data_IF_954232432336
#
_entry.id   IF_954232432336
#
_cell.length_a   1.000
_cell.length_b   1.000
_cell.length_c   1.000
_cell.angle_alpha   90.00
_cell.angle_beta   90.00
_cell.angle_gamma   90.00
#
_symmetry.space_group_name_H-M   'P 1'
#
loop_
_entity.id
_entity.type
_entity.pdbx_description
1 polymer ?
#
# COMPACT_ATOMS: atom_id res chain seq x y z
N UNK A 1 5.60 8.25 -99.61
CA UNK A 1 6.97 8.33 -99.27
C UNK A 1 7.01 6.79 -98.34
N UNK A 2 7.17 5.79 -98.42
CA UNK A 2 8.37 4.31 -97.00
C UNK A 2 8.38 5.03 -96.26
N UNK A 3 8.54 5.13 -94.91
CA UNK A 3 9.28 4.95 -94.20
C UNK A 3 9.61 3.55 -93.32
N UNK A 4 10.59 3.79 -92.81
CA UNK A 4 11.34 2.40 -92.34
C UNK A 4 10.81 1.86 -91.26
N UNK A 5 10.54 1.09 -91.08
CA UNK A 5 10.57 -0.20 -89.94
C UNK A 5 11.93 -0.28 -89.60
N UNK A 6 12.16 -0.32 -88.30
CA UNK A 6 13.57 -0.32 -87.29
C UNK A 6 13.18 -1.59 -86.61
N UNK A 7 14.08 -2.68 -86.72
CA UNK A 7 13.73 -3.68 -85.71
C UNK A 7 14.86 -3.78 -84.12
N UNK A 8 14.19 -3.68 -83.17
CA UNK A 8 15.42 -3.95 -81.92
C UNK A 8 14.67 -5.34 -81.78
N UNK A 9 15.54 -6.28 -81.51
CA UNK A 9 16.30 -7.46 -80.58
C UNK A 9 16.18 -7.50 -79.23
N UNK A 10 15.00 -7.77 -78.88
CA UNK A 10 15.12 -7.76 -77.14
C UNK A 10 14.27 -9.13 -76.62
N UNK A 11 14.65 -10.63 -75.94
CA UNK A 11 14.45 -11.59 -75.62
C UNK A 11 13.68 -11.76 -74.76
N UNK A 12 12.58 -12.63 -74.85
CA UNK A 12 11.27 -12.67 -73.80
C UNK A 12 11.69 -13.59 -72.47
N UNK A 13 12.24 -13.29 -71.04
CA UNK A 13 12.26 -13.61 -70.30
C UNK A 13 10.77 -13.82 -69.45
N UNK A 14 10.97 -15.62 -68.75
CA UNK A 14 9.73 -15.52 -68.65
C UNK A 14 8.52 -15.03 -67.64
N UNK A 15 7.40 -15.44 -67.63
CA UNK A 15 6.49 -15.00 -66.67
C UNK A 15 6.47 -15.14 -64.61
N UNK A 16 6.27 -14.43 -64.17
CA UNK A 16 6.31 -15.24 -62.72
C UNK A 16 4.70 -15.72 -62.13
N UNK A 17 4.81 -16.91 -61.65
CA UNK A 17 3.29 -17.04 -61.38
C UNK A 17 3.16 -16.19 -60.23
N UNK A 18 1.66 -16.36 -59.75
CA UNK A 18 1.01 -15.42 -58.93
C UNK A 18 0.98 -16.79 -57.64
N UNK A 19 1.63 -15.72 -56.68
CA UNK A 19 1.58 -16.36 -55.45
C UNK A 19 -0.06 -16.66 -54.79
N UNK A 20 -0.55 -17.83 -54.50
CA UNK A 20 -1.82 -17.61 -53.85
C UNK A 20 -1.57 -17.38 -52.35
N UNK A 21 -2.95 -16.52 -51.79
CA UNK A 21 -2.98 -16.63 -50.56
C UNK A 21 -2.67 -17.76 -49.89
N UNK A 22 -1.84 -18.03 -48.64
CA UNK A 22 -1.40 -18.68 -47.68
C UNK A 22 -2.68 -18.49 -46.51
N UNK A 23 -3.34 -19.87 -46.39
CA UNK A 23 -4.29 -19.66 -45.44
C UNK A 23 -3.57 -19.27 -44.04
N UNK A 24 -4.41 -18.19 -43.27
CA UNK A 24 -4.06 -17.89 -42.00
C UNK A 24 -3.92 -18.98 -41.21
N UNK A 25 -3.02 -19.11 -40.31
CA UNK A 25 -2.74 -20.06 -39.38
C UNK A 25 -3.53 -19.25 -38.23
N UNK A 26 -5.04 -19.82 -38.39
CA UNK A 26 -5.44 -20.10 -36.83
C UNK A 26 -4.83 -20.52 -35.17
N UNK A 27 -4.76 -19.44 -35.07
CA UNK A 27 -4.73 -19.11 -33.58
C UNK A 27 -4.89 -19.79 -32.80
N UNK A 28 -4.55 -21.54 -32.59
CA UNK A 28 -4.84 -22.25 -31.35
C UNK A 28 -4.48 -21.76 -30.01
N UNK A 29 -5.64 -21.39 -29.14
CA UNK A 29 -4.78 -21.06 -27.92
C UNK A 29 -3.31 -22.32 -27.24
N UNK A 30 -2.48 -21.28 -27.34
CA UNK A 30 -1.76 -22.86 -27.00
C UNK A 30 -1.76 -22.92 -25.59
N UNK A 31 -2.88 -23.65 -25.13
CA UNK A 31 -2.78 -24.51 -24.00
C UNK A 31 -1.56 -24.94 -23.50
N UNK A 32 -0.73 -24.34 -22.39
CA UNK A 32 0.37 -25.09 -21.85
C UNK A 32 0.11 -26.57 -21.51
N UNK A 33 1.08 -27.71 -21.52
CA UNK A 33 1.14 -28.70 -21.19
C UNK A 33 0.36 -29.12 -19.76
N UNK A 34 -0.24 -29.75 -19.12
CA UNK A 34 -1.18 -29.71 -18.09
C UNK A 34 0.45 -30.45 -16.97
N UNK A 35 0.37 -29.20 -16.15
CA UNK A 35 1.47 -29.36 -14.57
C UNK A 35 2.28 -30.89 -14.41
N UNK A 36 3.06 -31.51 -14.78
CA UNK A 36 3.61 -32.19 -14.28
C UNK A 36 4.29 -32.84 -12.80
N UNK A 37 3.68 -33.21 -12.08
CA UNK A 37 4.56 -33.47 -10.75
C UNK A 37 5.97 -33.74 -10.63
N UNK A 38 6.94 -33.15 -9.94
CA UNK A 38 8.20 -33.65 -10.00
C UNK A 38 8.29 -35.05 -9.45
N UNK A 39 9.19 -35.81 -10.37
CA UNK A 39 9.55 -37.18 -10.22
C UNK A 39 10.53 -37.84 -9.16
N UNK A 40 11.80 -36.79 -8.93
CA UNK A 40 12.88 -36.52 -8.15
C UNK A 40 12.89 -35.37 -7.77
N UNK A 41 14.03 -35.41 -6.38
CA UNK A 41 13.93 -34.19 -5.57
C UNK A 41 14.74 -33.21 -6.71
N UNK A 42 15.01 -31.87 -5.97
CA UNK A 42 15.32 -30.40 -6.27
C UNK A 42 16.63 -30.72 -6.95
N UNK A 43 17.12 -30.29 -8.48
CA UNK A 43 18.73 -30.48 -7.96
C UNK A 43 19.03 -29.52 -8.06
N UNK A 44 20.74 -29.46 -7.86
CA UNK A 44 21.35 -27.58 -7.34
C UNK A 44 20.88 -26.72 -7.94
N UNK A 45 20.63 -27.17 -9.58
CA UNK A 45 20.25 -25.67 -10.35
C UNK A 45 18.76 -25.05 -10.12
N UNK A 46 17.55 -26.30 -9.92
CA UNK A 46 16.81 -25.58 -9.40
C UNK A 46 16.69 -24.78 -8.03
N UNK A 47 17.82 -25.17 -7.11
CA UNK A 47 17.79 -25.07 -5.93
C UNK A 47 18.22 -23.59 -5.79
N UNK A 48 19.04 -22.98 -6.74
CA UNK A 48 20.05 -21.83 -7.35
C UNK A 48 18.77 -21.18 -8.01
N UNK A 49 18.03 -20.96 -8.40
CA UNK A 49 16.72 -20.39 -9.36
C UNK A 49 15.76 -20.27 -8.54
N UNK A 50 15.41 -20.92 -7.08
CA UNK A 50 15.03 -20.64 -6.06
C UNK A 50 15.14 -19.28 -5.46
N UNK A 51 16.59 -19.83 -5.03
CA UNK A 51 17.36 -18.44 -4.56
C UNK A 51 17.53 -17.13 -4.68
N UNK A 52 17.39 -16.81 -6.49
CA UNK A 52 17.36 -16.04 -7.09
C UNK A 52 15.70 -15.55 -7.32
N UNK A 53 14.39 -15.82 -6.74
CA UNK A 53 13.08 -15.76 -7.32
C UNK A 53 13.09 -14.94 -5.34
N UNK A 54 13.91 -15.45 -4.12
CA UNK A 54 13.98 -14.86 -2.70
C UNK A 54 14.46 -13.46 -3.66
N UNK A 55 15.76 -12.97 -3.89
CA UNK A 55 16.53 -12.26 -4.11
C UNK A 55 15.66 -11.36 -5.30
N UNK A 56 14.23 -11.13 -5.61
CA UNK A 56 13.99 -10.83 -6.86
C UNK A 56 13.57 -9.11 -6.25
N UNK A 57 13.69 -8.47 -7.52
CA UNK A 57 13.55 -6.61 -7.16
C UNK A 57 12.25 -6.28 -7.00
N UNK A 58 11.23 -7.31 -7.31
CA UNK A 58 9.79 -7.16 -7.38
C UNK A 58 9.39 -6.88 -6.22
N UNK A 59 9.76 -7.65 -5.23
CA UNK A 59 9.46 -7.46 -4.02
C UNK A 59 9.68 -6.38 -3.17
N UNK A 60 10.86 -5.99 -3.59
CA UNK A 60 11.71 -4.78 -2.89
C UNK A 60 10.68 -3.82 -3.19
N UNK A 61 10.89 -3.78 -4.34
CA UNK A 61 9.59 -2.20 -5.30
C UNK A 61 8.23 -2.19 -4.66
N UNK A 62 7.91 -3.90 -4.32
CA UNK A 62 6.39 -3.57 -3.48
C UNK A 62 6.57 -2.83 -2.60
N UNK A 63 7.42 -3.34 -1.35
CA UNK A 63 7.82 -2.43 -0.25
C UNK A 63 7.94 -0.86 -0.38
N UNK A 64 8.75 -0.52 -1.19
CA UNK A 64 8.53 1.08 -1.50
C UNK A 64 7.57 1.73 -1.67
N UNK A 65 7.02 1.04 -2.58
CA UNK A 65 5.40 1.56 -3.56
C UNK A 65 4.62 1.26 -2.43
N UNK A 66 4.46 0.15 -1.59
CA UNK A 66 3.38 0.30 -0.02
C UNK A 66 4.32 1.63 0.98
N UNK A 67 5.14 1.69 1.49
CA UNK A 67 6.07 2.73 2.26
C UNK A 67 5.61 4.01 1.73
N UNK A 68 5.75 4.52 0.16
CA UNK A 68 5.33 5.73 0.02
C UNK A 68 3.97 5.91 -0.13
N UNK A 69 2.90 5.17 -0.60
CA UNK A 69 1.87 4.85 -0.22
C UNK A 69 1.07 5.93 0.84
N UNK A 70 1.72 5.03 2.06
CA UNK A 70 1.16 5.18 3.39
C UNK A 70 1.63 6.55 3.71
N UNK A 71 2.60 6.96 3.71
CA UNK A 71 2.82 8.27 3.37
C UNK A 71 1.77 9.45 2.84
N UNK A 72 1.51 9.10 1.75
CA UNK A 72 0.61 9.84 0.43
C UNK A 72 -0.68 9.84 1.32
N UNK A 73 -1.54 8.61 2.02
CA UNK A 73 -2.67 8.71 1.88
C UNK A 73 -2.65 9.47 3.18
N UNK A 74 -1.99 9.41 4.12
CA UNK A 74 -1.71 9.84 5.58
C UNK A 74 -1.73 11.41 5.36
N UNK A 75 -1.09 11.67 4.95
CA UNK A 75 -0.65 13.29 4.26
C UNK A 75 -1.88 14.36 3.72
N UNK A 76 -2.35 13.08 2.56
CA UNK A 76 -4.20 13.75 2.23
C UNK A 76 -5.08 13.65 2.75
N UNK A 77 -5.17 12.74 3.95
CA UNK A 77 -6.26 12.64 4.79
C UNK A 77 -6.15 13.94 6.22
N UNK A 78 -4.57 14.11 6.19
CA UNK A 78 -4.86 14.91 6.79
C UNK A 78 -4.84 16.35 6.37
N UNK A 79 -4.74 16.69 5.12
CA UNK A 79 -4.75 18.20 4.38
C UNK A 79 -5.83 17.93 4.26
N UNK A 80 -6.88 17.73 3.58
CA UNK A 80 -8.09 17.39 3.66
C UNK A 80 -8.95 17.60 4.63
N UNK A 81 -8.81 17.30 5.76
CA UNK A 81 -8.92 17.60 7.00
C UNK A 81 -9.01 19.22 7.28
N UNK A 82 -7.58 19.39 7.49
CA UNK A 82 -7.22 21.11 7.91
C UNK A 82 -7.96 21.33 7.07
N UNK A 83 -8.17 21.73 5.62
CA UNK A 83 -8.48 22.71 4.72
C UNK A 83 -10.29 22.42 5.06
N UNK A 84 -10.76 21.53 5.23
CA UNK A 84 -12.60 21.43 5.93
C UNK A 84 -12.31 22.17 7.29
N UNK A 85 -11.60 21.98 8.28
CA UNK A 85 -11.54 23.04 9.05
C UNK A 85 -11.38 24.40 9.25
N UNK A 86 -10.54 24.49 8.29
CA UNK A 86 -10.05 26.01 8.39
C UNK A 86 -11.76 26.54 7.55
N UNK A 87 -12.02 26.07 6.45
CA UNK A 87 -13.54 26.74 6.50
C UNK A 87 -14.19 27.05 7.76
N UNK A 88 -14.90 26.49 8.08
CA UNK A 88 -15.45 26.04 9.44
C UNK A 88 -15.23 27.39 10.41
N UNK A 89 -14.18 27.16 10.30
CA UNK A 89 -13.66 28.59 11.04
C UNK A 89 -14.06 29.67 10.80
N UNK A 90 -13.67 29.87 8.92
CA UNK A 90 -14.35 31.11 8.42
C UNK A 90 -15.31 31.34 8.56
N UNK A 91 -16.13 30.26 8.32
CA UNK A 91 -17.78 30.61 8.46
C UNK A 91 -17.98 30.91 9.62
N UNK A 92 -18.01 30.10 10.71
CA UNK A 92 -17.68 30.64 12.36
C UNK A 92 -17.91 31.52 12.00
N UNK A 93 -16.51 32.78 12.14
CA UNK A 93 -15.98 34.20 11.97
C UNK A 93 -17.66 35.05 11.40
N UNK A 94 -17.60 34.58 10.31
CA UNK A 94 -18.65 34.85 9.56
C UNK A 94 -20.14 35.08 9.90
N UNK A 95 -20.55 33.49 10.78
CA UNK A 95 -21.87 33.55 11.55
C UNK A 95 -22.16 34.62 12.53
N UNK A 96 -20.75 34.79 13.53
CA UNK A 96 -21.10 36.32 14.78
C UNK A 96 -21.19 37.40 13.70
N UNK A 97 -20.80 37.73 12.60
CA UNK A 97 -21.40 38.80 11.30
C UNK A 97 -22.83 38.53 11.64
N UNK A 98 -23.38 37.64 10.58
CA UNK A 98 -24.88 37.16 10.62
C UNK A 98 -25.20 37.59 11.67
N UNK A 99 -25.18 37.12 12.35
CA UNK A 99 -25.71 37.61 14.54
C UNK A 99 -25.78 39.05 14.52
N UNK A 100 -25.58 39.53 14.10
CA UNK A 100 -25.50 41.07 13.66
C UNK A 100 -26.01 41.59 12.89
N UNK A 101 -26.92 40.91 12.00
CA UNK A 101 -27.64 41.40 11.16
C UNK A 101 -27.07 41.89 9.64
N UNK A 102 -25.53 41.68 9.87
CA UNK A 102 -24.86 42.13 8.27
C UNK A 102 -25.06 41.09 7.16
N UNK A 103 -24.93 40.90 6.09
CA UNK A 103 -25.41 39.60 5.29
C UNK A 103 -26.16 38.64 5.30
N UNK A 104 -27.42 38.25 5.76
CA UNK A 104 -27.74 37.08 6.51
C UNK A 104 -28.21 36.58 5.40
N UNK A 105 -28.95 37.02 3.79
CA UNK A 105 -29.21 36.24 2.67
C UNK A 105 -28.29 35.14 2.37
N UNK A 106 -26.93 35.09 2.23
CA UNK A 106 -25.51 34.77 2.38
C UNK A 106 -25.70 33.24 3.16
N UNK A 107 -25.64 33.52 4.27
CA UNK A 107 -25.71 32.74 5.56
C UNK A 107 -25.93 31.03 5.05
N UNK A 108 -27.32 31.50 4.76
CA UNK A 108 -27.96 29.63 4.22
C UNK A 108 -27.48 28.93 3.30
N UNK A 109 -26.85 29.82 2.24
CA UNK A 109 -26.24 29.19 1.21
C UNK A 109 -24.81 28.52 1.58
N UNK A 110 -23.95 29.48 2.17
CA UNK A 110 -22.66 29.15 2.80
C UNK A 110 -22.46 28.11 3.78
N UNK A 111 -23.96 27.97 4.91
CA UNK A 111 -23.73 26.86 5.55
C UNK A 111 -24.00 25.28 4.89
N UNK A 112 -24.84 25.32 3.65
CA UNK A 112 -25.62 24.36 3.03
C UNK A 112 -24.10 23.90 2.31
N UNK A 113 -23.38 24.82 1.70
CA UNK A 113 -21.97 24.27 0.64
C UNK A 113 -21.11 24.02 1.84
N UNK A 114 -20.48 24.78 3.56
CA UNK A 114 -19.77 24.12 4.40
C UNK A 114 -20.30 22.70 4.58
N UNK A 115 -22.21 22.02 5.02
CA UNK A 115 -22.58 20.70 5.05
C UNK A 115 -22.09 19.71 3.79
N UNK A 116 -22.18 20.06 2.63
CA UNK A 116 -21.96 19.14 1.70
C UNK A 116 -20.64 18.91 1.36
N UNK A 117 -19.47 19.73 1.95
CA UNK A 117 -18.03 19.72 1.90
C UNK A 117 -17.89 19.09 3.19
N UNK A 118 -18.35 18.55 4.01
CA UNK A 118 -18.07 18.00 5.31
C UNK A 118 -18.66 16.68 4.86
N UNK A 119 -19.50 16.49 4.40
CA UNK A 119 -20.27 14.84 4.15
C UNK A 119 -19.19 14.70 3.18
N UNK A 120 -18.87 15.33 2.17
CA UNK A 120 -17.94 14.59 1.02
C UNK A 120 -16.61 14.09 1.61
N UNK A 121 -16.04 15.37 2.26
CA UNK A 121 -14.79 15.24 3.53
C UNK A 121 -14.42 14.21 4.27
N UNK A 122 -15.67 13.82 5.11
CA UNK A 122 -15.57 12.36 5.80
C UNK A 122 -15.81 11.18 4.82
N UNK A 123 -16.65 11.08 3.79
CA UNK A 123 -16.47 10.09 2.75
C UNK A 123 -15.32 9.93 2.41
N UNK A 124 -14.51 10.58 1.56
CA UNK A 124 -13.30 10.69 1.33
C UNK A 124 -12.31 10.26 2.27
N UNK A 125 -12.56 10.37 3.53
CA UNK A 125 -11.42 10.07 4.66
C UNK A 125 -11.86 8.95 5.07
N UNK A 126 -13.42 8.05 4.92
CA UNK A 126 -13.57 6.80 4.68
C UNK A 126 -13.19 6.13 3.82
N UNK A 127 -12.65 6.33 2.28
CA UNK A 127 -11.90 5.70 1.51
C UNK A 127 -10.41 5.26 1.93
N UNK A 128 -9.87 6.86 2.08
CA UNK A 128 -8.93 6.92 2.49
C UNK A 128 -7.89 6.15 3.64
N UNK A 129 -9.22 5.95 4.58
CA UNK A 129 -8.89 4.71 5.71
C UNK A 129 -8.92 3.38 5.53
N UNK A 130 -9.88 2.97 4.14
CA UNK A 130 -9.97 1.57 3.72
C UNK A 130 -8.61 1.31 3.00
N UNK A 131 -8.10 2.71 2.10
CA UNK A 131 -6.79 2.12 1.30
C UNK A 131 -5.48 2.19 2.04
N UNK A 132 -5.26 2.60 3.58
CA UNK A 132 -4.35 2.56 4.62
C UNK A 132 -4.83 1.21 4.74
N UNK A 133 -5.86 0.39 5.55
CA UNK A 133 -5.97 -1.23 5.62
C UNK A 133 -5.47 -1.77 4.66
N UNK A 134 -5.54 -1.48 3.44
CA UNK A 134 -5.04 -2.53 2.29
C UNK A 134 -3.83 -2.15 1.77
N UNK A 135 -3.30 -1.03 2.21
CA UNK A 135 -1.76 -0.84 1.90
C UNK A 135 -0.93 -2.20 3.12
N UNK A 136 -1.27 -1.67 4.24
CA UNK A 136 -0.86 -2.37 5.26
C UNK A 136 -1.43 -4.12 5.38
N UNK A 137 -2.34 -4.03 4.64
CA UNK A 137 -2.63 -5.74 4.25
C UNK A 137 -1.70 -6.19 2.64
N UNK A 138 -1.14 -5.54 1.59
CA UNK A 138 -0.33 -5.46 0.81
C UNK A 138 1.39 -5.96 1.16
N UNK A 139 1.21 -5.07 2.47
CA UNK A 139 2.89 -5.06 3.35
C UNK A 139 3.31 -6.70 3.86
N UNK A 140 1.78 -7.14 4.72
CA UNK A 140 2.21 -8.09 5.29
C UNK A 140 1.93 -9.27 4.50
N UNK A 141 1.07 -9.34 2.85
CA UNK A 141 1.02 -10.06 1.85
C UNK A 141 2.50 -10.69 1.60
N UNK A 142 3.09 -9.00 1.26
CA UNK A 142 4.35 -9.08 0.38
C UNK A 142 5.65 -9.91 1.67
N UNK A 143 5.30 -9.41 2.52
CA UNK A 143 6.08 -10.17 3.91
C UNK A 143 5.79 -11.54 4.00
N UNK A 144 4.60 -12.04 3.80
CA UNK A 144 4.33 -13.91 3.87
C UNK A 144 4.94 -14.04 2.22
N UNK A 145 4.77 -13.50 1.19
CA UNK A 145 5.98 -14.06 0.42
C UNK A 145 7.09 -14.54 0.48
N UNK A 146 7.94 -13.10 0.86
CA UNK A 146 9.17 -13.23 0.96
C UNK A 146 9.59 -14.59 2.19
N UNK A 147 8.54 -14.68 3.37
CA UNK A 147 8.88 -15.50 4.17
C UNK A 147 8.76 -17.01 3.67
N UNK A 148 7.40 -17.34 2.74
CA UNK A 148 7.18 -18.64 2.25
C UNK A 148 8.60 -19.03 1.26
N UNK A 149 8.72 -17.98 0.51
CA UNK A 149 10.13 -17.81 -0.02
C UNK A 149 11.16 -18.65 0.54
N UNK A 150 11.57 -17.85 1.27
CA UNK A 150 12.86 -18.27 2.44
C UNK A 150 12.41 -19.57 2.62
N UNK A 151 11.52 -19.76 3.30
CA UNK A 151 11.01 -21.33 4.20
C UNK A 151 11.81 -22.66 3.25
N UNK A 152 10.66 -21.89 2.13
CA UNK A 152 11.00 -23.10 0.63
C UNK A 152 12.34 -23.25 0.05
N UNK A 153 13.39 -22.43 -0.02
CA UNK A 153 14.97 -22.54 -0.01
C UNK A 153 15.24 -23.34 1.15
N UNK A 154 15.01 -23.41 2.22
CA UNK A 154 15.52 -23.86 3.16
C UNK A 154 14.85 -24.95 3.35
N UNK A 155 13.70 -25.66 3.22
CA UNK A 155 13.01 -26.93 3.62
C UNK A 155 12.88 -28.02 2.59
N UNK A 156 12.19 -26.81 1.17
CA UNK A 156 12.12 -27.79 0.28
C UNK A 156 13.43 -28.97 -0.04
N UNK A 157 14.28 -28.53 -0.33
CA UNK A 157 15.11 -29.80 -0.55
C UNK A 157 15.47 -31.14 0.41
N UNK A 158 15.32 -31.00 1.46
CA UNK A 158 15.13 -32.05 2.81
C UNK A 158 13.59 -32.17 2.84
N UNK A 159 12.95 -32.09 2.09
CA UNK A 159 11.53 -32.36 2.30
C UNK A 159 10.90 -33.44 1.43
N UNK A 160 11.59 -32.88 0.08
CA UNK A 160 11.56 -33.54 -1.18
C UNK A 160 12.02 -34.85 -1.31
N UNK A 161 13.92 -34.84 -0.31
CA UNK A 161 14.74 -35.61 -0.71
C UNK A 161 14.20 -37.15 0.30
N UNK A 162 13.55 -36.47 1.80
CA UNK A 162 12.29 -37.50 2.40
C UNK A 162 11.61 -38.31 1.76
N UNK A 163 10.22 -37.14 0.87
CA UNK A 163 9.17 -37.58 0.66
C UNK A 163 9.69 -38.86 -0.57
N UNK A 164 10.84 -38.65 -1.66
CA UNK A 164 10.91 -39.23 -2.78
C UNK A 164 11.91 -40.68 -2.10
N UNK A 165 12.58 -40.14 -0.85
CA UNK A 165 13.05 -41.88 0.03
C UNK A 165 12.06 -42.76 0.73
N UNK A 166 10.79 -42.29 0.97
CA UNK A 166 10.16 -43.07 1.66
C UNK A 166 9.11 -43.53 0.57
N UNK A 167 8.39 -42.76 -0.73
CA UNK A 167 7.97 -43.64 -1.40
C UNK A 167 8.64 -44.19 -2.28
N UNK A 168 10.09 -44.33 -2.58
CA UNK A 168 10.87 -44.89 -3.18
C UNK A 168 10.75 -46.38 -2.42
N UNK A 169 11.44 -46.28 -1.08
CA UNK A 169 11.04 -47.53 -0.18
C UNK A 169 9.92 -47.78 -0.26
N UNK A 170 8.85 -47.60 -0.20
CA UNK A 170 7.80 -48.19 -0.40
C UNK A 170 6.97 -48.97 -1.54
N UNK A 171 7.72 -48.32 -2.61
CA UNK A 171 7.42 -49.27 -3.92
C UNK A 171 8.56 -49.82 -3.88
N UNK A 172 10.12 -50.01 -3.64
CA UNK A 172 10.56 -51.35 -3.36
C UNK A 172 10.21 -52.66 -3.03
N UNK A 173 9.55 -52.21 -1.57
CA UNK A 173 8.78 -53.15 -1.13
C UNK A 173 8.05 -53.93 -1.53
N UNK A 174 6.89 -53.13 -2.09
CA UNK A 174 5.75 -53.76 -3.14
C UNK A 174 6.13 -54.34 -4.16
N UNK A 175 7.30 -54.06 -5.21
CA UNK A 175 7.85 -54.97 -6.07
C UNK A 175 8.72 -56.06 -5.35
N UNK A 176 9.32 -56.04 -4.27
CA UNK A 176 10.42 -57.65 -4.13
C UNK A 176 8.61 -58.34 -3.62
N UNK A 177 7.43 -57.44 -2.54
CA UNK A 177 6.15 -58.66 -2.35
C UNK A 177 5.94 -59.72 -3.43
N UNK A 178 5.95 -58.87 -4.48
CA UNK A 178 4.92 -59.16 -5.61
C UNK A 178 6.07 -60.12 -6.21
N UNK A 179 7.19 -60.20 -6.54
CA UNK A 179 8.18 -61.21 -6.99
C UNK A 179 8.51 -62.25 -6.03
N UNK A 180 8.53 -62.10 -4.46
CA UNK A 180 8.05 -63.72 -3.86
C UNK A 180 7.34 -64.28 -3.76
N UNK A 181 5.70 -63.69 -4.02
CA UNK A 181 4.49 -64.08 -4.24
C UNK A 181 4.49 -65.01 -5.09
N UNK A 182 4.99 -64.98 -6.93
CA UNK A 182 5.25 -65.26 -8.14
C UNK A 182 6.02 -66.28 -7.86
N UNK A 183 7.18 -66.19 -7.06
CA UNK A 183 8.49 -67.38 -6.69
C UNK A 183 7.81 -68.59 -5.89
N UNK A 184 6.73 -68.51 -5.44
CA UNK A 184 6.11 -69.40 -4.16
C UNK A 184 4.83 -70.04 -4.95
N UNK A 185 4.75 -69.52 -5.95
CA UNK A 185 3.30 -69.85 -6.56
C UNK A 185 3.70 -70.77 -7.57
N UNK A 186 5.21 -70.49 -7.88
CA UNK A 186 5.71 -71.72 -9.09
C UNK A 186 6.43 -73.18 -8.69
N UNK A 187 6.29 -72.69 -7.17
CA UNK A 187 7.04 -73.91 -6.32
C UNK A 187 6.15 -75.42 -6.03
N UNK A 188 5.16 -75.07 -6.24
CA UNK A 188 3.50 -76.17 -5.45
C UNK A 188 3.33 -76.68 -7.21
N UNK A 189 3.98 -76.70 -7.93
CA UNK A 189 3.76 -77.81 -9.43
C UNK A 189 4.71 -78.72 -9.28
N UNK A 190 4.24 -80.26 -9.09
CA UNK A 190 5.04 -81.11 -9.47
C UNK A 190 5.49 -81.63 -10.74
N UNK A 191 6.82 -81.79 -10.74
CA UNK A 191 7.35 -82.03 -12.30
C UNK A 191 8.87 -82.19 -12.56
N UNK A 192 9.32 -83.21 -12.00
CA UNK A 192 11.02 -83.51 -12.21
C UNK A 192 11.32 -83.24 -13.99
N UNK A 193 12.51 -82.27 -14.06
CA UNK A 193 13.32 -82.69 -15.15
C UNK A 193 14.99 -81.85 -15.13
N UNK A 194 15.95 -82.24 -15.13
CA UNK A 194 16.86 -81.58 -14.88
C UNK A 194 17.33 -81.02 -16.24
N UNK A 195 17.42 -79.56 -15.92
CA UNK A 195 17.40 -78.60 -17.35
C UNK A 195 18.46 -77.66 -16.60
N UNK A 196 19.58 -77.59 -16.51
CA UNK A 196 21.15 -76.93 -16.62
C UNK A 196 20.57 -75.39 -17.67
N UNK A 197 20.01 -74.83 -17.17
CA UNK A 197 19.12 -73.23 -17.55
C UNK A 197 20.27 -72.26 -17.35
N UNK A 198 20.83 -72.10 -18.34
CA UNK A 198 22.23 -71.13 -18.35
C UNK A 198 22.00 -69.90 -17.91
N UNK A 199 22.40 -69.43 -16.80
CA UNK A 199 22.63 -67.95 -15.93
C UNK A 199 22.98 -67.25 -16.97
N UNK A 200 21.68 -66.38 -17.72
CA UNK A 200 22.13 -64.64 -18.02
C UNK A 200 20.63 -64.57 -18.89
N UNK A 201 19.38 -64.70 -18.41
CA UNK A 201 19.05 -63.69 -19.15
C UNK A 201 17.84 -63.61 -18.20
N UNK A 202 17.62 -62.10 -17.70
CA UNK A 202 16.93 -61.89 -16.36
C UNK A 202 16.32 -60.84 -17.81
N UNK A 203 15.62 -61.80 -18.01
CA UNK A 203 14.16 -60.96 -18.96
C UNK A 203 13.52 -60.15 -18.47
N UNK A 204 13.98 -58.48 -18.87
CA UNK A 204 13.55 -57.25 -17.76
C UNK A 204 11.65 -57.04 -17.72
N UNK A 205 11.30 -57.70 -16.50
CA UNK A 205 9.93 -57.41 -16.13
C UNK A 205 9.51 -56.38 -16.38
N UNK A 206 8.02 -56.83 -16.77
CA UNK A 206 6.99 -56.23 -17.60
C UNK A 206 7.02 -54.85 -17.50
N UNK A 207 6.92 -53.72 -18.05
CA UNK A 207 7.02 -52.55 -17.88
C UNK A 207 6.25 -51.72 -17.61
N UNK A 208 5.92 -51.40 -16.05
CA UNK A 208 5.01 -51.58 -15.45
C UNK A 208 4.10 -50.21 -16.28
N UNK A 209 3.07 -50.14 -15.78
CA UNK A 209 1.98 -48.99 -16.46
C UNK A 209 2.36 -47.63 -15.29
N UNK A 210 1.96 -46.37 -16.95
CA UNK A 210 2.78 -45.29 -17.01
C UNK A 210 2.62 -44.26 -15.80
N UNK A 211 1.01 -45.26 -14.89
CA UNK A 211 1.01 -44.53 -13.54
C UNK A 211 1.73 -45.00 -12.14
N UNK A 212 2.76 -45.70 -12.35
CA UNK A 212 3.38 -46.09 -11.03
C UNK A 212 4.50 -45.20 -11.40
N UNK A 213 4.78 -43.65 -11.29
CA UNK A 213 6.00 -42.79 -11.47
C UNK A 213 5.53 -42.35 -9.91
N UNK A 214 6.78 -42.36 -9.08
CA UNK A 214 7.13 -41.56 -8.12
C UNK A 214 6.55 -39.92 -8.38
N UNK A 215 5.90 -39.64 -7.66
CA UNK A 215 5.01 -38.08 -8.12
C UNK A 215 5.12 -37.47 -6.64
N UNK A 216 6.35 -36.30 -6.65
CA UNK A 216 6.48 -35.37 -5.48
C UNK A 216 5.83 -34.54 -5.66
N UNK A 217 5.57 -34.03 -3.95
CA UNK A 217 5.05 -32.71 -3.95
C UNK A 217 5.37 -31.30 -4.75
N UNK A 218 4.81 -30.41 -5.50
CA UNK A 218 5.83 -29.74 -6.26
C UNK A 218 6.34 -27.86 -5.33
N UNK A 219 7.31 -27.91 -5.84
CA UNK A 219 7.81 -26.84 -5.05
C UNK A 219 6.38 -25.57 -5.14
N UNK A 220 5.88 -24.96 -6.23
CA UNK A 220 4.94 -24.57 -6.40
C UNK A 220 3.81 -25.22 -5.43
N UNK A 221 3.56 -26.19 -5.40
CA UNK A 221 2.36 -26.61 -4.26
C UNK A 221 2.75 -26.95 -3.00
N UNK A 222 3.79 -26.67 -2.48
CA UNK A 222 4.68 -26.53 -1.05
C UNK A 222 4.45 -24.64 -0.90
N UNK A 223 4.70 -24.32 -1.77
CA UNK A 223 4.48 -22.94 -1.73
C UNK A 223 2.95 -22.34 -1.57
N UNK A 224 2.36 -22.82 -2.23
CA UNK A 224 0.79 -22.09 -2.36
C UNK A 224 0.26 -23.02 -0.95
N UNK A 225 0.47 -23.71 -0.67
CA UNK A 225 0.01 -24.30 0.80
C UNK A 225 0.37 -23.54 2.07
N UNK A 226 1.92 -23.35 1.78
CA UNK A 226 2.34 -22.41 3.45
C UNK A 226 1.71 -21.01 3.11
N UNK A 227 1.75 -20.34 1.76
CA UNK A 227 1.59 -18.91 1.36
C UNK A 227 -0.43 -18.67 2.09
N UNK A 228 -1.05 -19.83 1.66
CA UNK A 228 -2.42 -20.16 2.50
C UNK A 228 -2.66 -19.98 3.53
N UNK A 229 -1.92 -21.28 4.23
CA UNK A 229 -2.04 -21.27 5.41
C UNK A 229 -1.82 -19.70 6.55
N UNK A 230 -0.58 -19.34 5.89
CA UNK A 230 -0.32 -17.98 6.37
C UNK A 230 -1.02 -17.27 6.11
N UNK A 231 -2.01 -16.89 4.89
CA UNK A 231 -3.04 -15.95 4.60
C UNK A 231 -4.08 -16.24 5.66
N UNK A 232 -4.88 -17.64 5.63
CA UNK A 232 -5.64 -17.99 6.34
C UNK A 232 -5.45 -17.70 7.89
N UNK A 233 -4.21 -17.77 8.54
CA UNK A 233 -3.94 -17.62 9.62
C UNK A 233 -3.99 -15.68 10.05
N UNK A 234 -3.46 -14.89 8.57
CA UNK A 234 -3.66 -13.40 9.15
C UNK A 234 -5.10 -13.07 9.19
N UNK A 235 -5.81 -13.56 7.99
CA UNK A 235 -7.26 -13.59 7.74
C UNK A 235 -8.09 -13.85 9.12
N UNK A 236 -7.64 -14.43 9.73
CA UNK A 236 -8.63 -14.86 11.01
C UNK A 236 -8.22 -14.31 11.99
N UNK A 237 -7.28 -13.73 12.08
CA UNK A 237 -7.13 -11.92 13.33
C UNK A 237 -8.32 -11.28 12.71
N UNK A 238 -8.54 -10.86 14.54
CA UNK A 238 -10.39 -9.68 14.13
C UNK A 238 -9.30 -8.67 13.71
N UNK A 239 -9.89 -7.17 13.51
CA UNK A 239 -9.29 -5.79 12.67
C UNK A 239 -8.45 -5.39 13.78
N UNK A 240 -9.22 -5.83 15.17
CA UNK A 240 -8.49 -4.67 16.37
C UNK A 240 -6.80 -5.83 16.29
N UNK A 241 -6.35 -7.28 16.33
CA UNK A 241 -5.36 -7.91 16.13
C UNK A 241 -4.58 -7.25 14.70
N UNK A 242 -5.28 -6.88 14.04
CA UNK A 242 -4.17 -7.03 12.46
C UNK A 242 -3.95 -5.05 12.73
N UNK A 243 -4.70 -4.11 12.95
CA UNK A 243 -4.63 -2.64 13.19
C UNK A 243 -4.35 -2.22 14.11
N UNK A 244 -4.95 -2.36 15.07
CA UNK A 244 -4.84 -1.25 16.53
C UNK A 244 -3.53 -1.57 17.32
N UNK A 245 -2.52 -2.51 16.58
CA UNK A 245 -1.37 -2.33 17.16
C UNK A 245 0.07 -1.70 16.14
N UNK A 246 -0.67 -1.58 14.61
CA UNK A 246 0.09 -1.00 13.71
C UNK A 246 0.32 0.24 14.14
N UNK A 247 1.34 0.57 14.34
CA UNK A 247 1.90 2.35 14.42
C UNK A 247 2.12 2.89 13.03
N UNK A 248 1.20 2.50 11.87
CA UNK A 248 1.58 3.45 10.80
C UNK A 248 -0.25 3.63 10.39
N UNK A 249 -0.82 2.76 10.95
CA UNK A 249 -2.39 2.57 11.44
C UNK A 249 -2.73 3.86 12.71
N UNK A 250 -2.08 3.64 13.56
CA UNK A 250 -2.22 4.53 14.68
C UNK A 250 -1.73 5.81 14.56
N UNK A 251 -0.61 5.95 13.63
CA UNK A 251 0.01 7.56 13.11
C UNK A 251 -0.74 7.97 12.13
N UNK A 252 -1.75 7.03 11.35
CA UNK A 252 -3.06 7.90 10.66
C UNK A 252 -4.67 7.88 11.09
N UNK A 253 -4.75 7.53 12.03
CA UNK A 253 -5.65 7.73 13.04
C UNK A 253 -5.32 8.80 13.67
N UNK A 254 -4.47 9.20 14.62
CA UNK A 254 -3.59 10.30 15.06
C UNK A 254 -3.72 11.70 14.31
N UNK A 255 -3.45 11.35 12.83
CA UNK A 255 -3.44 12.67 11.63
C UNK A 255 -4.69 12.85 11.73
N UNK A 256 -5.50 11.84 11.37
CA UNK A 256 -6.98 12.31 11.01
C UNK A 256 -7.41 13.36 12.10
N UNK A 257 -7.15 12.63 13.27
CA UNK A 257 -7.91 13.18 14.56
C UNK A 257 -7.09 14.62 14.74
N UNK A 258 -5.99 14.83 14.86
CA UNK A 258 -5.60 16.26 14.77
C UNK A 258 -5.87 17.39 13.39
N UNK A 259 -6.40 16.59 12.67
CA UNK A 259 -7.05 17.27 11.44
C UNK A 259 -8.33 17.64 11.67
N UNK A 260 -8.98 17.12 12.27
CA UNK A 260 -10.43 16.82 12.48
C UNK A 260 -10.71 18.23 13.43
N UNK A 261 -9.93 17.72 14.70
CA UNK A 261 -10.48 18.53 15.94
C UNK A 261 -9.59 19.25 16.47
N UNK A 262 -8.06 19.66 15.75
CA UNK A 262 -7.15 20.55 16.45
C UNK A 262 -6.84 20.27 17.43
N UNK A 263 -6.65 20.92 18.47
CA UNK A 263 -5.23 20.96 19.26
C UNK A 263 -6.42 21.47 20.94
N UNK A 264 -7.65 21.49 20.34
CA UNK A 264 -8.93 21.54 21.63
C UNK A 264 -9.60 20.74 21.34
N UNK A 265 -9.14 19.96 21.02
CA UNK A 265 -10.51 18.18 20.31
C UNK A 265 -10.12 17.54 21.79
N UNK A 266 -11.29 16.64 21.69
CA UNK A 266 -11.58 15.34 22.55
C UNK A 266 -10.11 14.71 22.46
N UNK A 267 -9.68 13.50 23.68
CA UNK A 267 -8.36 13.03 23.17
C UNK A 267 -8.63 11.86 22.35
N UNK A 268 -7.69 10.86 21.49
CA UNK A 268 -8.41 10.28 20.54
C UNK A 268 -8.54 9.07 21.19
N UNK A 269 -9.32 8.53 21.72
CA UNK A 269 -9.75 7.02 22.67
C UNK A 269 -8.40 5.45 21.78
N UNK A 270 -8.00 5.03 23.18
CA UNK A 270 -7.37 3.99 23.02
C UNK A 270 -7.53 2.98 21.63
N UNK A 271 -6.11 3.01 21.15
CA UNK A 271 -6.56 2.15 19.75
C UNK A 271 -6.90 0.50 19.68
N UNK A 272 -6.93 0.24 20.61
CA UNK A 272 -8.31 -1.10 21.32
C UNK A 272 -9.56 -0.57 21.18
N UNK A 273 -10.55 0.28 21.12
CA UNK A 273 -11.68 0.78 20.74
C UNK A 273 -12.16 0.96 19.55
N UNK A 274 -11.33 1.41 18.55
CA UNK A 274 -11.51 1.43 17.39
C UNK A 274 -11.78 0.82 16.48
N UNK A 275 -12.30 -0.90 16.86
CA UNK A 275 -12.40 -1.43 16.68
C UNK A 275 -13.66 -2.57 17.73
N UNK A 276 -15.11 -2.58 16.95
CA UNK A 276 -15.81 -2.93 17.80
C UNK A 276 -15.84 -4.63 17.33
N UNK A 277 -16.22 -5.72 18.00
CA UNK A 277 -16.52 -7.48 17.95
C UNK A 277 -16.72 -7.48 16.12
N UNK A 278 -17.87 -6.96 15.79
CA UNK A 278 -18.39 -7.13 14.92
C UNK A 278 -18.23 -6.93 13.51
N UNK A 279 -16.66 -6.03 13.57
CA UNK A 279 -15.75 -5.90 12.28
C UNK A 279 -16.36 -4.35 11.17
N UNK A 280 -16.79 -3.36 12.25
CA UNK A 280 -16.14 -1.79 11.62
C UNK A 280 -16.74 -0.98 12.98
N UNK A 281 -16.15 -0.03 13.25
CA UNK A 281 -16.26 1.33 14.38
C UNK A 281 -17.55 2.13 13.40
N UNK A 282 -18.72 2.01 13.74
CA UNK A 282 -19.30 2.59 13.06
C UNK A 282 -19.02 4.26 13.58
N UNK A 283 -18.98 4.91 12.11
CA UNK A 283 -18.39 6.58 12.23
C UNK A 283 -19.32 7.27 13.10
N UNK A 284 -19.16 8.09 13.81
CA UNK A 284 -19.35 9.09 14.79
C UNK A 284 -19.91 8.30 16.34
N UNK A 285 -19.46 7.08 16.77
CA UNK A 285 -19.76 6.20 17.93
C UNK A 285 -18.53 7.24 19.10
N UNK A 286 -18.93 8.16 19.44
CA UNK A 286 -18.63 8.68 20.62
C UNK A 286 -20.31 8.16 21.57
N UNK A 287 -20.27 7.66 21.33
CA UNK A 287 -21.75 7.09 22.37
C UNK A 287 -21.31 7.08 24.09
N UNK A 288 -21.74 7.94 25.38
CA UNK A 288 -21.91 7.69 25.85
C UNK A 288 -22.57 6.87 26.47
N UNK A 289 -21.61 5.08 26.78
CA UNK A 289 -21.88 4.22 27.49
C UNK A 289 -21.79 4.31 29.04
N UNK A 290 -22.55 5.18 29.67
CA UNK A 290 -21.85 5.21 31.32
C UNK A 290 -22.00 3.48 32.05
N UNK A 291 -20.78 2.91 31.99
CA UNK A 291 -19.96 2.26 32.97
C UNK A 291 -18.82 2.03 34.19
N UNK A 292 -18.79 2.54 35.25
CA UNK A 292 -18.49 2.76 36.44
C UNK A 292 -17.08 2.41 36.22
N UNK A 293 -16.11 4.07 37.17
CA UNK A 293 -14.72 3.54 37.57
C UNK A 293 -13.58 3.31 36.28
N UNK A 294 -13.20 4.65 36.16
CA UNK A 294 -11.77 5.36 36.68
C UNK A 294 -11.86 6.84 36.27
N UNK A 295 -12.20 7.36 36.68
CA UNK A 295 -12.21 9.23 37.20
C UNK A 295 -10.32 9.50 37.16
N UNK A 296 -9.55 9.85 36.20
CA UNK A 296 -8.37 9.75 35.57
C UNK A 296 -8.81 11.07 34.53
N UNK A 297 -9.13 12.05 35.09
CA UNK A 297 -9.36 13.98 34.68
C UNK A 297 -7.89 13.89 33.87
N UNK A 298 -7.40 12.91 33.04
CA UNK A 298 -6.60 13.64 32.33
C UNK A 298 -6.05 15.43 31.82
N UNK A 299 -5.54 16.04 32.60
CA UNK A 299 -5.51 17.50 32.06
C UNK A 299 -5.14 17.05 31.26
N UNK A 300 -5.47 18.73 30.32
CA UNK A 300 -4.60 19.14 28.77
C UNK A 300 -3.38 19.59 28.74
N UNK A 301 -2.30 18.76 28.88
CA UNK A 301 -1.33 19.29 28.44
C UNK A 301 -1.06 20.19 27.35
N UNK A 302 -0.73 21.22 27.73
CA UNK A 302 -0.15 22.20 26.40
C UNK A 302 0.77 21.74 26.33
N UNK A 303 1.24 21.54 24.92
CA UNK A 303 2.59 20.62 24.50
C UNK A 303 3.19 22.32 24.05
N UNK A 304 4.73 22.26 24.77
CA UNK A 304 5.24 23.49 24.42
C UNK A 304 6.16 23.49 22.88
N UNK A 305 6.13 24.79 22.13
CA UNK A 305 6.23 24.36 20.78
C UNK A 305 7.75 25.18 20.68
N UNK A 306 8.56 25.23 21.36
CA UNK A 306 10.17 25.46 21.49
C UNK A 306 10.41 23.70 22.37
N UNK A 307 11.98 24.08 21.23
CA UNK A 307 12.73 22.73 21.87
C UNK A 307 13.34 22.97 23.12
N UNK A 308 13.17 22.12 23.85
CA UNK A 308 13.90 22.16 25.04
C UNK A 308 16.01 22.06 24.82
N UNK A 309 16.44 21.49 23.73
CA UNK A 309 17.80 22.03 23.67
C UNK A 309 17.92 23.09 23.25
N UNK A 310 17.33 23.74 22.42
CA UNK A 310 18.41 25.20 21.78
C UNK A 310 16.97 26.39 22.00
N UNK A 311 16.21 25.97 22.95
CA UNK A 311 15.12 27.13 23.12
C UNK A 311 14.85 27.98 22.23
N UNK A 312 14.43 27.29 20.69
CA UNK A 312 13.91 28.44 19.47
C UNK A 312 12.62 27.48 19.14
N UNK A 313 11.80 27.79 18.33
CA UNK A 313 10.74 27.10 17.92
C UNK A 313 11.11 26.07 16.93
N UNK A 314 10.59 25.04 17.25
CA UNK A 314 10.97 23.30 16.44
C UNK A 314 10.66 23.75 14.62
N UNK A 315 11.70 23.51 13.98
CA UNK A 315 11.73 23.16 12.74
C UNK A 315 11.82 21.97 12.07
N UNK A 316 12.48 20.87 12.49
CA UNK A 316 12.47 19.86 12.26
C UNK A 316 12.06 18.69 13.53
N UNK A 317 11.00 18.28 13.99
CA UNK A 317 10.89 17.81 15.65
C UNK A 317 10.86 16.54 15.83
N UNK A 318 11.87 15.96 16.38
CA UNK A 318 11.70 14.69 16.40
C UNK A 318 11.40 14.25 18.11
N UNK A 319 10.29 13.21 18.03
CA UNK A 319 10.29 12.47 19.52
C UNK A 319 10.35 11.11 19.79
N UNK A 320 10.89 11.19 21.16
CA UNK A 320 11.50 9.86 21.62
C UNK A 320 10.53 8.65 21.82
N UNK A 321 10.67 7.24 21.00
CA UNK A 321 10.31 6.24 21.37
C UNK A 321 10.09 5.63 22.88
N UNK A 322 11.06 5.95 23.86
CA UNK A 322 11.08 5.56 24.85
C UNK A 322 10.58 6.40 26.21
N UNK A 323 10.66 8.18 25.37
CA UNK A 323 9.67 9.07 26.47
C UNK A 323 9.06 9.91 25.75
N UNK A 324 8.42 10.75 26.61
CA UNK A 324 7.78 11.55 25.74
C UNK A 324 8.27 12.92 25.11
N UNK A 325 9.43 13.14 25.50
CA UNK A 325 10.39 14.19 25.02
C UNK A 325 10.20 14.20 23.58
N UNK A 326 9.77 15.70 22.68
CA UNK A 326 10.44 16.17 21.60
C UNK A 326 11.69 17.00 21.58
N UNK A 327 12.55 16.58 20.53
CA UNK A 327 13.69 17.63 20.75
C UNK A 327 13.97 18.18 18.98
N UNK A 328 14.47 19.30 18.91
CA UNK A 328 15.14 19.41 17.02
C UNK A 328 15.93 18.44 16.53
N UNK A 329 16.01 17.93 15.34
CA UNK A 329 16.60 17.00 14.62
C UNK A 329 18.74 16.90 14.87
N UNK A 330 18.35 18.48 14.43
CA UNK A 330 19.86 18.35 14.08
C UNK A 330 20.69 18.42 15.45
N UNK A 331 20.07 19.23 16.58
CA UNK A 331 21.01 19.13 17.70
C UNK A 331 20.95 17.66 18.66
N UNK A 332 19.53 16.72 18.25
CA UNK A 332 19.66 15.69 18.92
C UNK A 332 20.67 14.77 18.83
N UNK A 333 20.82 14.64 17.00
CA UNK A 333 21.22 13.33 16.23
C UNK A 333 22.47 13.87 16.70
N UNK A 334 23.10 15.33 16.66
CA UNK A 334 24.71 15.79 16.64
C UNK A 334 25.10 15.36 17.83
N UNK A 335 24.38 15.25 19.08
CA UNK A 335 24.42 14.99 20.17
C UNK A 335 24.73 13.86 20.69
N UNK A 336 23.97 12.37 19.84
CA UNK A 336 23.88 11.51 19.81
C UNK A 336 25.82 11.17 19.00
N UNK A 337 25.85 12.06 18.09
CA UNK A 337 26.91 11.36 17.23
C UNK A 337 28.23 11.72 18.40
N UNK A 338 28.18 12.90 18.91
CA UNK A 338 29.49 13.11 20.12
C UNK A 338 29.33 12.52 21.11
N UNK A 339 28.50 12.00 21.56
CA UNK A 339 28.77 10.84 22.50
C UNK A 339 29.36 9.82 22.63
N UNK A 340 30.32 9.85 24.23
CA UNK A 340 31.07 8.56 24.35
C UNK A 340 30.48 7.49 24.87
N UNK A 341 28.92 7.53 25.47
CA UNK A 341 28.34 6.35 25.87
C UNK A 341 27.76 5.42 24.89
N UNK A 342 28.01 4.07 24.89
CA UNK A 342 27.61 3.18 23.70
C UNK A 342 26.63 2.32 24.80
N UNK A 343 25.37 1.91 23.63
CA UNK A 343 24.94 0.66 24.42
C UNK A 343 25.05 -0.45 23.51
N UNK A 344 25.21 -1.59 24.07
CA UNK A 344 25.60 -2.70 23.16
C UNK A 344 27.45 -2.61 22.53
N UNK A 345 27.70 -4.08 22.64
CA UNK A 345 28.86 -4.45 21.93
C UNK A 345 29.87 -4.47 22.99
N UNK A 346 29.65 -5.82 23.69
CA UNK A 346 30.20 -5.96 24.61
C UNK A 346 32.05 -7.23 24.34
N UNK A 347 32.25 -6.55 23.53
CA UNK A 347 33.16 -7.40 22.74
C UNK A 347 34.43 -6.55 21.57
N UNK A 348 35.32 -7.28 21.05
CA UNK A 348 36.49 -7.27 21.01
C UNK A 348 36.15 -6.09 19.13
N UNK A 349 35.38 -6.53 18.94
CA UNK A 349 35.03 -6.05 17.38
C UNK A 349 33.73 -5.16 17.41
N UNK A 350 33.29 -4.17 18.32
CA UNK A 350 33.13 -2.66 18.10
C UNK A 350 32.01 -2.61 17.48
N UNK A 351 30.84 -3.13 18.00
CA UNK A 351 29.26 -2.64 16.85
C UNK A 351 28.55 -2.49 18.69
N UNK A 352 28.56 -1.19 19.07
CA UNK A 352 27.62 -0.86 19.95
C UNK A 352 27.14 0.59 19.40
N UNK A 353 25.68 0.82 19.70
CA UNK A 353 25.15 2.02 18.82
C UNK A 353 25.35 3.72 20.37
N UNK A 354 26.24 4.70 19.53
CA UNK A 354 26.25 5.65 20.70
C UNK A 354 24.98 6.05 20.72
N UNK A 355 25.08 6.50 22.07
CA UNK A 355 23.79 6.42 22.82
C UNK A 355 24.01 7.99 24.08
N UNK A 356 22.97 9.09 24.05
CA UNK A 356 22.83 10.02 25.02
C UNK A 356 21.94 9.99 25.64
N UNK A 357 22.05 10.52 27.34
CA UNK A 357 21.03 10.23 28.50
C UNK A 357 19.99 11.42 27.59
N UNK A 358 19.19 10.92 27.96
CA UNK A 358 17.75 12.41 27.75
C UNK A 358 18.08 13.61 28.26
N UNK A 359 18.43 14.45 27.70
CA UNK A 359 18.14 16.27 27.90
C UNK A 359 17.21 16.75 28.29
N UNK A 360 16.18 16.52 28.96
CA UNK A 360 15.00 17.00 29.65
C UNK A 360 15.40 16.47 30.71
N UNK A 361 15.34 17.27 31.96
CA UNK A 361 15.64 17.47 33.48
C UNK A 361 14.88 16.16 34.09
N UNK A 362 15.61 15.26 34.93
CA UNK A 362 14.61 14.26 35.40
C UNK A 362 14.37 12.92 34.40
N UNK A 363 14.59 13.06 33.24
CA UNK A 363 14.16 11.89 31.96
C UNK A 363 15.81 11.03 32.27
N UNK A 364 15.87 9.84 32.52
CA UNK A 364 16.51 9.08 33.01
C UNK A 364 17.58 7.67 31.23
N UNK A 365 15.60 8.04 30.59
CA UNK A 365 16.40 7.22 29.39
C UNK A 365 17.49 7.31 28.52
N UNK A 366 18.38 6.49 27.70
CA UNK A 366 19.28 6.51 26.86
C UNK A 366 18.75 6.19 25.49
N UNK A 367 18.79 7.23 24.97
CA UNK A 367 18.66 7.65 23.00
C UNK A 367 19.75 6.95 22.48
N UNK A 368 19.11 6.59 21.05
CA UNK A 368 19.60 6.12 20.26
C UNK A 368 19.31 6.62 18.98
N UNK A 369 19.92 7.13 17.98
CA UNK A 369 19.46 7.83 17.08
C UNK A 369 18.10 6.71 16.11
N UNK A 370 18.08 5.34 16.31
CA UNK A 370 16.76 4.55 15.90
C UNK A 370 15.96 4.66 16.84
N UNK A 371 16.07 5.57 17.75
CA UNK A 371 14.89 5.30 19.07
C UNK A 371 14.12 6.71 18.69
N UNK A 372 14.76 7.71 18.24
CA UNK A 372 14.20 9.12 17.63
C UNK A 372 13.33 8.71 16.01
N UNK A 373 12.17 9.35 16.30
CA UNK A 373 11.32 9.40 14.87
C UNK A 373 10.85 11.08 14.80
N UNK A 374 10.54 11.53 13.47
CA UNK A 374 10.10 12.69 12.99
C UNK A 374 8.31 12.49 13.56
N UNK A 375 8.11 13.76 14.55
CA UNK A 375 6.89 13.94 15.11
C UNK A 375 5.81 15.03 13.74
N UNK A 376 5.00 13.88 13.18
CA UNK A 376 4.15 14.63 12.19
C UNK A 376 2.78 15.68 12.86
N UNK A 377 2.35 15.33 13.93
CA UNK A 377 1.43 16.18 14.84
C UNK A 377 2.03 17.24 15.42
N UNK A 378 3.50 17.38 16.16
CA UNK A 378 4.09 18.57 16.51
C UNK A 378 4.39 19.68 14.79
N UNK A 379 4.59 18.59 13.73
CA UNK A 379 5.00 19.99 12.74
C UNK A 379 4.01 20.43 12.01
N UNK A 380 3.05 19.62 12.28
CA UNK A 380 1.51 20.35 11.64
C UNK A 380 0.95 21.32 12.67
N UNK A 381 1.27 21.06 14.17
CA UNK A 381 0.83 21.94 14.82
C UNK A 381 1.84 23.87 15.12
N UNK A 382 3.32 23.14 14.60
CA UNK A 382 3.77 24.11 14.38
C UNK A 382 3.66 25.23 13.00
N UNK A 383 3.18 24.10 12.23
CA UNK A 383 3.06 24.94 10.79
C UNK A 383 1.49 25.97 10.97
N UNK A 384 0.37 25.23 11.40
CA UNK A 384 -0.61 25.80 11.98
C UNK A 384 -0.19 27.40 13.31
N UNK A 385 0.36 27.20 13.74
CA UNK A 385 0.71 28.34 14.51
C UNK A 385 1.72 29.57 13.80
N UNK A 386 2.80 28.91 12.90
CA UNK A 386 2.93 29.65 11.88
C UNK A 386 2.52 30.80 11.00
N UNK A 387 1.48 29.89 10.49
CA UNK A 387 0.58 30.39 9.47
C UNK A 387 -0.68 31.07 10.39
N UNK A 388 -1.15 31.39 11.36
CA UNK A 388 -1.70 32.12 12.43
C UNK A 388 -0.71 33.49 12.51
N UNK A 389 0.49 33.24 12.72
CA UNK A 389 1.20 34.89 13.07
C UNK A 389 1.50 35.19 11.39
N UNK A 390 1.42 34.68 10.75
CA UNK A 390 1.68 35.56 9.08
C UNK A 390 0.61 35.72 9.18
N UNK A 391 -0.60 35.58 9.27
CA UNK A 391 -1.97 36.30 9.13
C UNK A 391 -2.62 37.26 10.10
N UNK A 392 -1.94 37.53 11.15
CA UNK A 392 -1.77 38.37 11.58
C UNK A 392 -1.15 39.29 11.79
N UNK A 393 0.21 39.27 11.71
CA UNK A 393 0.88 40.34 10.70
C UNK A 393 0.80 40.95 9.60
N UNK A 394 0.17 40.23 8.92
CA UNK A 394 -0.49 40.74 7.39
C UNK A 394 -1.61 41.84 7.94
N UNK A 395 -2.41 41.61 8.83
CA UNK A 395 -3.90 42.01 9.01
C UNK A 395 -3.64 43.85 9.91
N UNK A 396 -2.20 43.30 10.50
CA UNK A 396 -1.65 44.28 11.15
C UNK A 396 -0.67 45.35 10.63
N UNK A 397 -0.38 45.65 9.48
CA UNK A 397 0.41 46.70 8.43
C UNK A 397 -0.67 47.04 7.87
N UNK A 398 -2.06 46.44 7.67
CA UNK A 398 -2.72 46.98 6.43
C UNK A 398 -3.73 48.20 7.56
N UNK A 399 -3.44 47.95 8.76
CA UNK A 399 -4.43 48.98 9.25
C UNK A 399 -3.50 50.68 9.46
N UNK A 400 -2.80 50.73 8.89
CA UNK A 400 -1.53 51.76 8.82
C UNK A 400 -1.23 52.74 7.84
N UNK A 401 -2.90 52.68 7.19
CA UNK A 401 -2.92 53.69 5.67
C UNK A 401 -4.39 54.77 5.78
N UNK A 402 -4.69 54.73 6.79
CA UNK A 402 -5.63 55.63 7.06
C UNK A 402 -5.66 56.92 7.20
N UNK A 403 -4.43 57.49 6.37
CA UNK A 403 -4.79 58.91 6.38
C UNK A 403 -5.64 59.64 5.44
N UNK A 404 -6.96 59.65 5.21
CA UNK A 404 -7.51 59.89 4.58
C UNK A 404 -7.65 61.68 3.94
N UNK A 405 -6.68 62.97 3.31
CA UNK A 405 -7.40 64.33 4.05
C UNK A 405 -9.08 64.46 3.38
N UNK A 406 -9.84 65.07 4.38
CA UNK A 406 -11.11 65.23 3.68
C UNK A 406 -11.12 66.24 2.81
N UNK A 407 -11.56 66.63 1.69
CA UNK A 407 -11.94 67.17 0.93
C UNK A 407 -13.41 67.78 1.15
N UNK A 408 -13.75 69.28 0.91
CA UNK A 408 -14.94 70.07 1.06
C UNK A 408 -15.89 69.77 -0.30
N UNK A 409 -17.04 69.45 0.10
CA UNK A 409 -18.06 69.27 -1.19
C UNK A 409 -18.26 70.86 -1.59
N UNK A 410 -18.20 71.26 -2.65
CA UNK A 410 -19.17 72.10 -3.29
C UNK A 410 -19.37 71.78 -4.82
N UNK A 411 -20.47 72.01 -5.31
CA UNK A 411 -21.07 72.23 -6.41
C UNK A 411 -20.43 72.61 -7.22
N UNK A 412 -20.87 71.91 -8.80
CA UNK A 412 -20.88 72.74 -9.74
C UNK A 412 -21.59 71.82 -11.26
N UNK A 413 -22.88 72.05 -11.51
CA UNK A 413 -23.70 71.37 -12.31
C UNK A 413 -23.27 71.41 -14.12
N UNK A 414 -23.97 70.33 -14.50
CA UNK A 414 -24.53 70.42 -16.06
C UNK A 414 -22.99 70.04 -17.06
N UNK A 415 -23.57 69.12 -17.23
CA UNK A 415 -23.69 68.45 -19.07
C UNK A 415 -21.79 68.51 -19.57
N UNK A 416 -21.71 67.31 -20.61
CA UNK A 416 -21.77 67.31 -21.77
C UNK A 416 -20.96 65.90 -22.64
N UNK A 417 -21.66 65.61 -23.61
CA UNK A 417 -21.00 64.35 -23.97
C UNK A 417 -20.12 64.05 -24.74
N UNK A 418 -18.88 63.59 -25.12
CA UNK A 418 -18.58 63.02 -26.03
C UNK A 418 -17.24 63.11 -26.87
N UNK A 419 -15.90 63.19 -26.86
CA UNK A 419 -15.38 62.29 -27.98
C UNK A 419 -13.83 62.07 -27.67
N UNK A 420 -13.28 60.67 -27.26
CA UNK A 420 -11.56 60.20 -27.24
C UNK A 420 -10.87 60.59 -28.53
N UNK A 421 -9.93 60.77 -29.27
CA UNK A 421 -8.92 59.84 -29.19
C UNK A 421 -7.23 59.86 -28.82
N UNK A 422 -6.99 58.41 -28.09
CA UNK A 422 -5.40 58.19 -27.96
C UNK A 422 -4.02 58.89 -27.74
N UNK A 423 -2.82 58.71 -27.18
CA UNK A 423 -1.96 57.08 -26.99
C UNK A 423 -1.65 57.02 -25.96
N UNK A 424 -0.98 56.04 -25.62
CA UNK A 424 0.16 55.37 -25.02
C UNK A 424 0.78 55.41 -23.27
N UNK A 425 0.45 54.20 -22.84
CA UNK A 425 1.25 53.70 -22.19
C UNK A 425 1.96 52.19 -22.59
N UNK A 426 3.32 52.08 -22.11
CA UNK A 426 4.00 50.91 -22.47
C UNK A 426 3.84 50.20 -21.06
N UNK A 427 3.96 48.98 -21.85
CA UNK A 427 4.07 47.84 -21.15
C UNK A 427 4.74 47.32 -19.24
N UNK A 428 3.61 46.29 -18.47
CA UNK A 428 4.47 45.46 -18.22
C UNK A 428 3.33 44.46 -17.99
N UNK A 429 4.48 43.18 -18.69
CA UNK A 429 3.93 42.10 -19.02
C UNK A 429 3.48 40.87 -17.86
N UNK A 430 2.26 40.92 -17.86
CA UNK A 430 1.50 39.38 -17.48
C UNK A 430 1.72 37.85 -18.57
N UNK A 431 2.54 36.83 -17.88
CA UNK A 431 2.80 35.85 -18.47
C UNK A 431 1.50 34.68 -17.85
N UNK A 432 0.11 34.59 -18.92
CA UNK A 432 -0.28 33.57 -18.66
C UNK A 432 -0.33 32.33 -19.54
N UNK A 433 -0.53 31.20 -19.03
CA UNK A 433 -0.11 30.16 -19.85
C UNK A 433 -0.96 29.87 -21.13
N UNK A 434 0.26 28.82 -22.09
CA UNK A 434 -0.42 28.24 -23.21
C UNK A 434 -1.44 27.54 -23.09
N UNK A 435 -2.36 27.12 -23.47
CA UNK A 435 -3.48 26.49 -23.67
C UNK A 435 -2.96 25.45 -25.06
N UNK A 436 -2.57 24.59 -24.81
CA UNK A 436 -2.56 23.26 -25.28
C UNK A 436 -3.70 22.75 -25.98
N UNK A 437 -4.27 23.10 -27.22
CA UNK A 437 -5.18 22.00 -28.05
C UNK A 437 -4.57 20.63 -28.38
N UNK A 438 -5.46 19.61 -27.83
CA UNK A 438 -4.89 18.45 -28.24
C UNK A 438 -6.21 17.62 -29.16
N UNK A 439 -5.39 17.00 -30.28
CA UNK A 439 -6.19 16.84 -31.06
C UNK A 439 -7.13 15.52 -30.55
N UNK A 440 -8.58 15.60 -31.32
CA UNK A 440 -9.65 14.67 -30.69
C UNK A 440 -9.54 13.09 -31.17
N UNK A 441 -8.53 12.53 -30.90
CA UNK A 441 -8.43 11.05 -31.87
C UNK A 441 -7.97 9.99 -30.66
N UNK A 442 -7.75 9.61 -29.40
CA UNK A 442 -7.27 9.12 -28.58
C UNK A 442 -8.67 8.71 -27.45
N UNK A 443 -9.02 7.34 -27.41
CA UNK A 443 -10.08 6.53 -26.71
C UNK A 443 -8.79 6.50 -24.74
N UNK A 444 -9.22 6.93 -24.31
CA UNK A 444 -8.70 7.04 -22.42
C UNK A 444 -8.23 5.45 -22.43
N UNK A 445 -7.34 4.89 -22.05
CA UNK A 445 -6.81 3.68 -21.53
C UNK A 445 -8.01 3.51 -20.70
N UNK A 446 -8.39 2.05 -20.88
CA UNK A 446 -9.64 1.72 -19.65
C UNK A 446 -8.79 1.35 -18.46
N UNK A 447 -10.14 1.67 -17.76
CA UNK A 447 -9.38 1.74 -16.20
C UNK A 447 -8.89 0.17 -16.10
N UNK A 448 -7.60 -0.05 -15.27
CA UNK A 448 -7.34 -1.50 -15.16
C UNK A 448 -7.99 -2.14 -13.82
N UNK A 449 -9.14 -2.99 -14.53
CA UNK A 449 -9.58 -3.65 -13.38
C UNK A 449 -8.88 -4.30 -12.89
N UNK A 450 -9.02 -4.03 -11.25
CA UNK A 450 -8.37 -4.41 -10.49
C UNK A 450 -8.89 -6.06 -9.81
N UNK A 451 -8.64 -7.14 -10.30
CA UNK A 451 -9.00 -8.12 -10.27
C UNK A 451 -9.06 -8.70 -9.02
N UNK A 452 -10.28 -8.58 -7.94
CA UNK A 452 -10.53 -9.26 -6.89
C UNK A 452 -10.34 -10.07 -6.73
N UNK A 453 -9.17 -10.78 -5.61
CA UNK A 453 -9.05 -12.47 -5.89
C UNK A 453 -9.28 -12.50 -5.09
N UNK A 454 -11.07 -12.33 -4.57
CA UNK A 454 -11.84 -12.22 -2.87
C UNK A 454 -13.05 -12.86 -3.05
N UNK A 455 -13.85 -12.77 -4.40
CA UNK A 455 -15.53 -12.92 -3.86
C UNK A 455 -16.11 -14.91 -4.81
N UNK A 456 -16.06 -15.95 -3.38
CA UNK A 456 -16.74 -17.14 -3.84
C UNK A 456 -17.81 -16.84 -4.08
N UNK A 457 -18.80 -17.24 -5.80
CA UNK A 457 -19.71 -17.15 -6.48
C UNK A 457 -20.29 -18.05 -5.64
N UNK A 458 -21.47 -17.80 -4.56
CA UNK A 458 -22.49 -18.77 -3.80
C UNK A 458 -23.51 -19.41 -4.59
N UNK A 459 -24.05 -19.83 -5.20
CA UNK A 459 -25.36 -20.33 -5.55
C UNK A 459 -26.43 -20.79 -4.73
N UNK A 460 -27.01 -20.47 -4.17
CA UNK A 460 -27.69 -20.61 -3.46
C UNK A 460 -29.44 -20.63 -3.95
N UNK A 461 -29.66 -22.12 -4.21
CA UNK A 461 -30.98 -22.11 -5.02
C UNK A 461 -31.89 -22.03 -3.61
N UNK A 462 -32.83 -20.61 -3.53
CA UNK A 462 -33.83 -20.56 -3.01
C UNK A 462 -35.19 -21.47 -3.69
N UNK A 463 -35.73 -22.41 -3.31
CA UNK A 463 -37.06 -22.99 -3.20
C UNK A 463 -37.97 -22.41 -2.75
N UNK A 464 -39.37 -21.67 -3.32
CA UNK A 464 -40.42 -21.25 -2.58
C UNK A 464 -41.36 -22.36 -2.72
N UNK A 465 -41.88 -22.75 -1.09
CA UNK A 465 -42.83 -23.60 -0.51
C UNK A 465 -44.12 -22.60 -0.25
N UNK A 466 -44.74 -22.87 -1.68
CA UNK A 466 -46.36 -22.27 -1.68
C UNK A 466 -46.82 -22.58 -0.40
N UNK A 467 -47.68 -22.07 0.62
CA UNK A 467 -48.56 -22.76 1.59
C UNK A 467 -49.57 -21.83 0.72
N UNK A 468 -50.39 -23.04 0.70
CA UNK A 468 -51.77 -23.12 -0.17
C UNK A 468 -53.02 -22.56 1.65
N UNK A 469 -53.68 -21.94 1.88
CA UNK A 469 -54.77 -21.72 2.31
C UNK A 469 -56.12 -22.57 1.78
N UNK A 470 -56.61 -23.51 3.14
CA UNK A 470 -57.75 -23.77 3.14
C UNK A 470 -58.43 -23.41 4.51
#
# INVERSE_FOLDING_TARGET
MAQRVRHSTARPTGGRPSVAPTPSRSSVPTELPTYRKPSHPLNLNAQRRLRDLVHDQSLSLIKEHNTRAEVLITKIAGEINDMTRAKEERTARRRKKWEKGINVEEREEEERKLKELQSKVDDMTIQLEESMRAVIDNDVAAQRITQSLEWLQESAPEELRREYATQKSQRDSQIHSQSQRRQRSQRDGDGDEDMDVDEDESTPGPTLPEGSRIALTGPSELFKNRSDQKKNEYTSHSHKARYAKNNTYIGFKNIVHDAKYGDDGPNLPHPDHWFTEAGEPAHGVTQHGNDSDDDLVMDRGTISVRCPLTFLTFKDPYTSKKCPHSFEKDPILEMIRQSKTMLGGGGQRGQGHRAVKCPVTGCEQMLTASDLAPDPILIRKIKRIQQAEAQNDQESDADSEDDVPQVPRSQIDGSMEIEEPVVSRHSVVKREARESVVPATQQPPQSSKIEDLGSEEDDGEEEEEEEEEV
#
